data_IF_529715212160
#
_entry.id   IF_529715212160
#
_cell.length_a   1.000
_cell.length_b   1.000
_cell.length_c   1.000
_cell.angle_alpha   90.00
_cell.angle_beta   90.00
_cell.angle_gamma   90.00
#
_symmetry.space_group_name_H-M   'P 1'
#
loop_
_entity.id
_entity.type
_entity.pdbx_description
1 polymer ?
#
# COMPACT_ATOMS: atom_id res chain seq x y z
N UNK A 1 -10.65 22.04 -20.19
CA UNK A 1 -9.30 21.45 -20.04
C UNK A 1 -8.20 20.97 -20.77
N UNK A 2 -7.24 21.82 -21.20
CA UNK A 2 -6.36 21.49 -22.24
C UNK A 2 -5.55 20.69 -21.22
N UNK A 3 -5.40 19.25 -21.35
CA UNK A 3 -4.26 18.42 -21.45
C UNK A 3 -2.59 19.01 -22.49
N UNK A 4 -1.96 19.29 -21.15
CA UNK A 4 -0.70 19.68 -21.72
C UNK A 4 -0.07 18.56 -22.38
N UNK A 5 0.37 17.95 -23.49
CA UNK A 5 1.29 16.95 -23.69
C UNK A 5 2.26 16.62 -23.27
N UNK A 6 2.72 15.50 -22.53
CA UNK A 6 3.57 15.23 -22.01
C UNK A 6 3.06 14.82 -20.18
N UNK A 7 2.23 15.72 -19.23
CA UNK A 7 2.09 15.29 -18.20
C UNK A 7 1.13 13.71 -17.38
N UNK A 8 1.85 13.05 -16.83
CA UNK A 8 0.98 12.33 -16.61
C UNK A 8 0.11 12.26 -15.34
N UNK A 9 -1.15 11.07 -15.55
CA UNK A 9 -1.84 11.24 -14.37
C UNK A 9 -1.32 11.49 -13.09
N UNK A 10 -1.95 12.45 -12.05
CA UNK A 10 -1.67 12.70 -10.70
C UNK A 10 -1.54 10.89 -9.64
N UNK A 11 -0.68 11.28 -9.04
CA UNK A 11 -0.95 9.78 -8.21
C UNK A 11 -1.17 10.57 -6.61
N UNK A 12 -2.13 9.74 -6.00
CA UNK A 12 -2.64 9.65 -4.32
C UNK A 12 -1.73 8.40 -3.75
N UNK A 13 -1.24 8.25 -3.31
CA UNK A 13 -0.58 7.54 -2.26
C UNK A 13 -1.21 7.39 -0.86
N UNK A 14 -1.79 6.78 -0.80
CA UNK A 14 -1.74 6.32 0.87
C UNK A 14 -1.25 5.46 1.99
N UNK A 15 -0.59 5.50 2.79
CA UNK A 15 -0.56 4.05 3.45
C UNK A 15 -1.06 3.27 4.41
N UNK A 16 -0.63 2.59 5.35
CA UNK A 16 -0.84 1.57 5.59
C UNK A 16 -2.46 1.87 6.39
N UNK A 17 -3.75 0.92 6.13
CA UNK A 17 -4.94 1.48 6.53
C UNK A 17 -5.30 0.91 8.01
N UNK A 18 -4.86 -0.91 7.97
CA UNK A 18 -5.26 -1.59 9.13
C UNK A 18 -6.55 -1.75 9.88
N UNK A 19 -8.16 -1.67 8.72
CA UNK A 19 -8.75 -1.94 8.99
C UNK A 19 -9.80 -0.58 9.77
N UNK A 20 -8.85 0.22 9.32
CA UNK A 20 -9.72 2.09 9.51
C UNK A 20 -10.52 2.52 9.18
N UNK A 21 -11.48 1.84 8.07
CA UNK A 21 -12.57 2.18 7.34
C UNK A 21 -13.09 3.32 6.91
N UNK A 22 -12.88 4.09 8.23
CA UNK A 22 -13.62 5.34 8.43
C UNK A 22 -12.54 6.44 7.38
N UNK A 23 -11.24 6.16 8.33
CA UNK A 23 -10.66 7.16 7.83
C UNK A 23 -10.02 6.71 6.67
N UNK A 24 -10.27 5.49 5.83
CA UNK A 24 -9.99 5.35 4.51
C UNK A 24 -11.01 6.24 3.62
N UNK A 25 -12.29 5.97 4.21
CA UNK A 25 -12.89 6.45 3.02
C UNK A 25 -13.14 7.99 2.85
N UNK A 26 -12.52 8.82 4.48
CA UNK A 26 -12.28 10.22 4.70
C UNK A 26 -11.42 10.25 3.23
N UNK A 27 -10.29 10.02 3.52
CA UNK A 27 -8.52 10.06 2.69
C UNK A 27 -9.54 9.90 1.18
N UNK A 28 -10.01 9.01 1.27
CA UNK A 28 -10.34 8.92 -0.84
C UNK A 28 -11.30 10.03 -0.91
N UNK A 29 -12.28 10.40 -0.65
CA UNK A 29 -13.55 11.62 -0.31
C UNK A 29 -12.73 12.80 -0.52
N UNK A 30 -11.57 13.18 0.05
CA UNK A 30 -10.97 14.05 -0.72
C UNK A 30 -10.18 14.40 -2.23
N UNK A 31 -10.01 13.33 -2.83
CA UNK A 31 -9.65 13.17 -4.33
C UNK A 31 -10.50 12.25 -4.97
N UNK A 32 -11.70 12.52 -4.71
CA UNK A 32 -13.22 12.66 -5.65
C UNK A 32 -12.98 13.42 -6.73
N UNK A 33 -13.11 13.55 -7.70
CA UNK A 33 -13.90 13.92 -8.99
C UNK A 33 -12.30 14.47 -9.26
N UNK A 34 -10.71 14.02 -8.62
CA UNK A 34 -8.92 14.42 -9.21
C UNK A 34 -8.71 13.82 -10.37
N UNK A 35 -9.11 12.99 -10.94
CA UNK A 35 -8.94 12.01 -12.01
C UNK A 35 -7.27 11.70 -11.81
N UNK A 36 -7.01 11.68 -10.57
CA UNK A 36 -6.47 10.79 -10.15
C UNK A 36 -6.26 9.31 -9.95
N UNK A 37 -5.21 8.56 -9.95
CA UNK A 37 -4.70 7.44 -9.80
C UNK A 37 -4.22 7.27 -8.15
N UNK A 38 -5.41 6.22 -7.59
CA UNK A 38 -5.22 5.98 -6.06
C UNK A 38 -3.89 4.66 -6.33
N UNK A 39 -3.19 4.92 -5.18
CA UNK A 39 -1.92 4.00 -4.85
C UNK A 39 -2.47 3.85 -3.38
N UNK A 40 -3.19 2.51 -3.04
CA UNK A 40 -2.62 1.67 -1.25
C UNK A 40 -1.19 1.30 -1.14
N UNK A 41 -0.59 1.40 -0.49
CA UNK A 41 0.70 0.46 0.11
C UNK A 41 0.85 -0.69 0.24
N UNK A 42 -0.40 -1.14 0.82
CA UNK A 42 -0.71 -2.71 1.31
C UNK A 42 -1.24 -2.32 2.85
N UNK A 43 -0.73 -3.69 3.68
CA UNK A 43 -1.28 -3.11 5.03
C UNK A 43 -2.94 -3.19 5.21
N UNK A 44 -3.87 -3.05 4.25
CA UNK A 44 -5.09 -3.22 4.65
C UNK A 44 -6.48 -3.18 5.80
N UNK A 45 -5.73 -4.66 6.15
CA UNK A 45 -6.11 -5.26 7.11
C UNK A 45 -5.65 -5.44 8.38
N UNK A 46 -6.10 -6.14 8.94
CA UNK A 46 -5.60 -6.70 10.94
C UNK A 46 -5.34 -5.18 11.84
N UNK A 47 -5.41 -5.64 13.05
CA UNK A 47 -5.29 -4.57 13.57
C UNK A 47 -6.74 -3.64 13.90
N UNK A 48 -7.41 -3.74 13.24
CA UNK A 48 -8.85 -2.72 13.18
C UNK A 48 -9.38 -2.10 14.20
N UNK A 49 -9.11 -0.92 14.42
CA UNK A 49 -9.71 -0.11 15.94
C UNK A 49 -11.30 -0.28 16.03
N UNK A 50 -12.24 -0.61 14.57
CA UNK A 50 -13.16 -0.49 14.19
C UNK A 50 -14.19 -1.74 13.78
N UNK A 51 -15.39 -1.56 14.52
CA UNK A 51 -16.35 -2.73 14.25
C UNK A 51 -16.47 -3.36 12.83
N UNK A 52 -15.80 -4.48 12.25
CA UNK A 52 -16.18 -4.40 10.67
C UNK A 52 -15.33 -4.04 9.79
N UNK A 53 -14.28 -3.44 10.45
CA UNK A 53 -13.50 -2.66 9.87
C UNK A 53 -12.80 -3.49 8.58
N UNK A 54 -11.59 -4.21 8.73
CA UNK A 54 -11.04 -5.04 8.00
C UNK A 54 -12.53 -5.58 6.77
N UNK A 55 -13.65 -6.24 7.34
CA UNK A 55 -14.46 -6.08 6.44
C UNK A 55 -15.26 -4.68 5.55
N UNK A 56 -15.28 -4.03 5.96
CA UNK A 56 -15.39 -2.85 5.71
C UNK A 56 -14.69 -2.22 4.69
N UNK A 57 -12.85 -2.30 4.47
CA UNK A 57 -12.06 -1.40 4.12
C UNK A 57 -12.13 -2.71 2.69
N UNK A 58 -12.27 -3.91 2.58
CA UNK A 58 -12.11 -4.96 1.52
C UNK A 58 -12.98 -4.59 0.29
N UNK A 59 -13.96 -4.22 1.41
CA UNK A 59 -15.64 -4.13 0.40
C UNK A 59 -15.36 -2.83 -0.22
N UNK A 60 -14.72 -1.95 0.57
CA UNK A 60 -15.21 -0.29 -0.56
C UNK A 60 -13.80 -0.01 -1.46
N UNK A 61 -12.80 -1.06 -1.20
CA UNK A 61 -11.47 -0.99 -2.13
C UNK A 61 -11.92 -2.04 -3.27
N UNK A 62 -12.59 -2.97 -3.45
CA UNK A 62 -13.20 -3.74 -3.95
C UNK A 62 -14.44 -3.26 -5.46
N UNK A 63 -15.11 -2.49 -4.37
CA UNK A 63 -16.18 -1.35 -5.11
C UNK A 63 -15.55 -0.50 -6.61
N UNK A 64 -14.41 0.17 -5.33
CA UNK A 64 -13.89 1.21 -5.85
C UNK A 64 -13.11 0.87 -7.17
N UNK A 65 -12.18 -0.35 -7.31
CA UNK A 65 -11.35 -0.74 -8.04
C UNK A 65 -12.45 -1.11 -9.49
N UNK A 66 -13.45 -1.66 -9.08
CA UNK A 66 -14.52 -2.02 -9.92
C UNK A 66 -15.15 -1.24 -11.18
N UNK A 67 -14.97 0.37 -10.53
CA UNK A 67 -15.23 1.54 -11.58
C UNK A 67 -14.79 2.71 -10.90
N UNK A 68 -13.98 2.94 -10.60
CA UNK A 68 -12.61 4.33 -10.27
C UNK A 68 -13.74 5.59 -10.22
N UNK A 69 -13.90 5.24 -12.05
CA UNK A 69 -14.59 6.81 -12.42
C UNK A 69 -16.07 7.36 -11.68
N UNK A 70 -16.80 6.21 -11.26
CA UNK A 70 -17.76 6.70 -10.02
C UNK A 70 -17.87 7.80 -8.88
N UNK A 71 -16.40 7.75 -8.60
CA UNK A 71 -15.29 8.91 -7.79
C UNK A 71 -14.99 9.49 -8.56
N UNK A 72 -14.90 9.70 -9.90
CA UNK A 72 -14.10 10.54 -10.22
C UNK A 72 -12.44 10.32 -10.46
N UNK A 73 -12.39 9.44 -10.38
CA UNK A 73 -10.54 8.67 -10.41
C UNK A 73 -10.38 8.12 -11.24
N UNK A 74 -9.09 7.90 -11.88
CA UNK A 74 -8.52 7.44 -12.93
C UNK A 74 -8.38 5.89 -12.57
N UNK A 75 -7.88 5.72 -11.56
CA UNK A 75 -7.64 3.49 -10.85
C UNK A 75 -7.82 4.11 -9.41
N UNK A 76 -7.62 2.57 -9.17
CA UNK A 76 -7.28 2.52 -8.00
C UNK A 76 -6.58 0.82 -7.88
N UNK A 77 -5.14 1.07 -7.54
CA UNK A 77 -4.54 -0.01 -7.22
C UNK A 77 -3.83 0.20 -5.75
N UNK A 78 -3.53 -1.61 -5.16
CA UNK A 78 -3.35 -1.62 -4.32
C UNK A 78 -2.07 -2.59 -4.05
N UNK A 79 -0.99 -2.39 -3.21
CA UNK A 79 -0.27 -3.34 -3.02
C UNK A 79 -0.31 -4.59 -2.04
N UNK A 80 0.32 -5.61 -2.04
CA UNK A 80 0.43 -6.70 -1.23
C UNK A 80 1.45 -6.07 -0.46
N UNK A 81 1.09 -5.57 0.88
CA UNK A 81 2.06 -5.81 2.12
C UNK A 81 2.23 -7.04 2.70
N UNK A 82 2.92 -7.19 4.14
CA UNK A 82 2.94 -8.09 4.61
C UNK A 82 1.79 -9.01 5.35
N UNK A 83 1.03 -8.24 5.79
CA UNK A 83 -0.12 -8.71 6.55
C UNK A 83 -1.08 -9.19 5.45
N UNK A 84 -1.46 -9.07 4.13
CA UNK A 84 -1.78 -9.47 3.55
C UNK A 84 -1.54 -10.42 2.77
N UNK A 85 0.21 -11.03 3.07
CA UNK A 85 0.90 -11.98 2.90
C UNK A 85 0.51 -13.32 3.64
N UNK A 86 0.44 -12.62 5.04
CA UNK A 86 0.32 -13.59 6.45
C UNK A 86 -1.27 -14.35 6.08
N UNK A 87 -2.31 -13.21 5.68
CA UNK A 87 -3.32 -14.21 5.26
C UNK A 87 -3.24 -14.95 4.45
N UNK A 88 -2.71 -14.74 3.06
CA UNK A 88 -2.66 -15.50 2.29
C UNK A 88 -2.21 -16.90 2.56
N UNK A 89 -1.33 -16.91 3.25
CA UNK A 89 -0.78 -17.78 3.94
C UNK A 89 -1.34 -19.00 4.72
N UNK A 90 -2.33 -18.62 5.47
CA UNK A 90 -3.38 -18.87 6.18
C UNK A 90 -4.50 -19.09 5.90
N UNK A 91 -4.55 -18.81 4.83
CA UNK A 91 -5.69 -18.72 3.61
C UNK A 91 -5.35 -20.05 3.12
N UNK A 92 -3.98 -20.37 2.64
CA UNK A 92 -3.66 -21.86 1.82
C UNK A 92 -3.48 -23.12 2.99
N UNK A 93 -3.59 -22.95 4.52
CA UNK A 93 -4.05 -23.98 5.11
C UNK A 93 -5.12 -24.31 4.97
N UNK A 94 -5.58 -25.96 5.55
CA UNK A 94 -6.95 -26.67 5.28
C UNK A 94 -7.48 -26.74 6.61
N UNK A 95 -6.81 -26.77 8.09
CA UNK A 95 -6.69 -26.52 9.24
C UNK A 95 -6.35 -25.37 9.80
N UNK A 96 -6.67 -24.77 10.73
CA UNK A 96 -5.50 -23.89 11.29
C UNK A 96 -4.41 -24.43 11.70
N UNK A 97 -3.04 -23.76 11.43
CA UNK A 97 -2.06 -23.98 11.86
C UNK A 97 -1.14 -23.07 12.00
N UNK A 98 0.52 -23.22 11.53
CA UNK A 98 1.52 -22.07 12.00
C UNK A 98 1.29 -21.00 11.47
N UNK A 99 0.85 -20.80 10.18
CA UNK A 99 0.50 -19.44 9.46
C UNK A 99 -0.67 -19.17 9.67
N UNK A 100 -1.72 -19.54 10.33
CA UNK A 100 -2.92 -19.14 10.68
C UNK A 100 -2.45 -18.36 12.48
N UNK A 101 -1.74 -18.96 12.90
CA UNK A 101 -1.38 -18.48 14.33
C UNK A 101 -0.25 -17.47 14.02
N UNK A 102 0.45 -17.32 13.39
CA UNK A 102 1.27 -16.08 12.96
C UNK A 102 0.54 -15.03 12.08
N UNK A 103 -0.71 -14.78 11.66
CA UNK A 103 -1.29 -14.15 10.92
C UNK A 103 -2.31 -13.54 12.41
N UNK A 104 -2.63 -14.24 13.08
CA UNK A 104 -3.14 -13.94 14.17
C UNK A 104 -2.31 -13.36 15.33
N UNK A 105 -1.33 -13.56 15.72
CA UNK A 105 -0.20 -13.22 16.24
C UNK A 105 -0.19 -11.43 15.52
N UNK A 106 0.03 -11.28 14.66
CA UNK A 106 0.24 -9.95 14.05
C UNK A 106 -1.33 -9.12 14.05
N UNK A 107 -2.27 -9.70 14.55
CA UNK A 107 -3.41 -8.90 14.56
C UNK A 107 -5.02 -9.49 13.45
N UNK A 108 -4.64 -10.28 12.92
CA UNK A 108 -5.63 -11.11 12.07
C UNK A 108 -6.89 -11.55 13.42
N UNK A 109 -7.70 -11.29 12.51
CA UNK A 109 -9.45 -11.98 13.40
C UNK A 109 -9.53 -13.60 12.48
N UNK A 110 -9.60 -14.34 13.52
CA UNK A 110 -9.60 -15.86 12.45
C UNK A 110 -11.45 -15.95 12.38
N UNK A 111 -11.67 -15.41 12.97
CA UNK A 111 -13.48 -15.58 12.66
C UNK A 111 -13.90 -14.90 11.36
N UNK A 112 -12.90 -13.51 10.79
CA UNK A 112 -12.83 -13.33 9.20
C UNK A 112 -12.05 -14.01 8.27
N UNK A 113 -11.57 -15.38 8.47
CA UNK A 113 -11.29 -16.16 7.47
C UNK A 113 -12.45 -16.78 6.45
N UNK A 114 -13.60 -17.03 6.55
CA UNK A 114 -14.69 -17.33 5.84
C UNK A 114 -15.19 -16.23 5.27
N UNK A 115 -15.17 -15.35 5.42
CA UNK A 115 -14.66 -13.85 4.44
C UNK A 115 -13.71 -13.52 3.39
N UNK A 116 -12.47 -13.85 4.26
CA UNK A 116 -11.39 -13.24 3.62
C UNK A 116 -10.97 -14.79 2.44
N UNK A 117 -11.38 -15.85 2.61
CA UNK A 117 -11.60 -16.70 1.59
C UNK A 117 -12.38 -16.51 0.38
N UNK A 118 -13.28 -15.92 0.40
CA UNK A 118 -13.87 -15.89 -0.65
C UNK A 118 -12.75 -14.67 -1.73
N UNK A 119 -12.02 -13.61 -0.80
CA UNK A 119 -11.55 -13.25 -1.68
C UNK A 119 -9.59 -13.43 -2.13
N UNK A 120 -9.51 -14.75 -1.87
CA UNK A 120 -8.21 -15.09 -1.92
C UNK A 120 -7.54 -15.02 -3.16
N UNK A 121 -8.28 -15.21 -4.39
CA UNK A 121 -7.35 -14.93 -5.45
C UNK A 121 -7.05 -13.35 -6.17
N UNK A 122 -7.77 -12.36 -5.17
CA UNK A 122 -7.65 -10.39 -5.20
C UNK A 122 -6.58 -10.79 -4.44
N UNK A 123 -6.51 -11.01 -3.39
CA UNK A 123 -5.16 -10.96 -2.40
C UNK A 123 -3.97 -11.93 -3.03
N UNK A 124 -4.33 -12.87 -3.65
CA UNK A 124 -2.77 -13.22 -4.53
C UNK A 124 -2.60 -13.01 -5.40
N UNK A 125 -3.06 -11.77 -6.02
CA UNK A 125 -3.32 -10.90 -7.42
C UNK A 125 -2.62 -9.67 -7.33
N UNK A 126 -2.36 -8.85 -5.51
CA UNK A 126 -1.73 -8.05 -5.42
C UNK A 126 -0.31 -7.73 -6.16
N UNK A 127 -0.20 -6.69 -6.75
CA UNK A 127 1.06 -6.66 -7.31
C UNK A 127 1.98 -6.10 -5.78
N UNK A 128 3.03 -6.42 -6.00
CA UNK A 128 4.73 -6.06 -4.95
C UNK A 128 5.04 -4.55 -4.77
N UNK A 129 5.21 -4.39 -6.42
CA UNK A 129 5.46 -2.75 -6.74
C UNK A 129 4.44 -2.14 -7.45
N UNK A 130 4.44 -0.48 -7.64
CA UNK A 130 4.18 0.10 -8.91
C UNK A 130 5.12 1.18 -9.27
N UNK A 131 5.61 0.96 -10.91
CA UNK A 131 5.72 2.68 -11.27
C UNK A 131 5.19 3.61 -11.69
N UNK A 132 5.31 4.96 -11.28
CA UNK A 132 4.66 6.02 -11.82
C UNK A 132 5.71 7.52 -12.00
N UNK A 133 6.54 7.17 -13.09
CA UNK A 133 7.38 8.24 -13.62
C UNK A 133 8.61 8.00 -12.92
N UNK A 134 8.91 8.92 -12.24
CA UNK A 134 9.96 9.16 -10.88
C UNK A 134 9.72 8.19 -9.51
N UNK A 135 8.69 7.73 -9.36
CA UNK A 135 8.66 7.10 -8.49
C UNK A 135 8.17 5.73 -8.21
N UNK A 136 8.44 4.99 -7.70
CA UNK A 136 8.52 3.11 -7.21
C UNK A 136 7.51 3.53 -5.81
N UNK A 137 7.17 2.74 -6.07
CA UNK A 137 5.81 2.50 -5.02
C UNK A 137 6.35 1.43 -4.34
N UNK A 138 6.30 0.70 -3.35
CA UNK A 138 6.50 -0.62 -2.83
C UNK A 138 5.80 -0.43 -0.96
N UNK A 139 5.26 -1.75 -0.70
CA UNK A 139 4.80 -1.81 0.71
C UNK A 139 6.19 -1.28 1.79
N UNK A 140 6.49 -1.98 2.14
CA UNK A 140 8.27 -1.76 2.68
C UNK A 140 9.48 -1.23 2.42
N UNK A 141 9.87 -1.29 1.70
CA UNK A 141 11.12 -1.21 0.86
C UNK A 141 11.76 -1.88 -0.47
N UNK A 142 13.06 -1.69 -0.37
CA UNK A 142 14.11 -1.83 -1.53
C UNK A 142 15.41 -2.23 -0.61
N UNK A 143 15.81 -3.40 -1.28
CA UNK A 143 17.18 -3.76 -0.24
C UNK A 143 18.54 -3.16 -1.44
N UNK A 144 18.98 -2.28 -0.56
CA UNK A 144 19.92 -1.04 -1.33
C UNK A 144 20.93 -1.38 -2.14
N UNK A 145 20.88 -1.34 -3.42
CA UNK A 145 22.73 -1.78 -3.62
C UNK A 145 21.99 -2.96 -4.72
N UNK A 146 20.61 -3.67 -4.91
CA UNK A 146 20.20 -4.83 -5.53
C UNK A 146 19.46 -3.92 -6.62
N UNK A 147 19.62 -3.61 -8.02
CA UNK A 147 18.49 -3.92 -9.21
C UNK A 147 16.81 -4.54 -8.97
N UNK A 148 16.36 -3.24 -9.22
CA UNK A 148 14.52 -3.63 -9.34
C UNK A 148 13.91 -5.08 -9.40
N UNK A 149 14.83 -5.98 -10.32
CA UNK A 149 14.43 -7.05 -11.36
C UNK A 149 14.87 -8.16 -10.54
N UNK A 150 15.72 -7.69 -9.64
CA UNK A 150 17.04 -8.68 -8.73
C UNK A 150 16.22 -8.67 -6.93
N UNK A 151 15.11 -7.85 -6.37
CA UNK A 151 14.56 -7.77 -5.37
C UNK A 151 14.08 -8.67 -4.88
N UNK A 152 14.16 -9.30 -3.70
CA UNK A 152 13.33 -10.69 -2.95
C UNK A 152 11.92 -10.35 -2.76
N UNK A 153 11.46 -11.23 -2.96
CA UNK A 153 9.56 -10.89 -2.21
C UNK A 153 9.59 -10.25 -1.23
N UNK A 154 10.50 -10.89 -0.09
CA UNK A 154 9.88 -10.90 1.44
C UNK A 154 10.94 -9.27 1.48
N UNK A 155 11.63 -9.07 0.92
CA UNK A 155 12.50 -7.55 1.36
C UNK A 155 11.84 -6.71 0.63
N UNK A 156 10.77 -6.55 -0.10
CA UNK A 156 9.71 -6.27 -0.99
C UNK A 156 8.60 -5.77 0.28
N UNK A 157 8.13 -6.78 1.01
CA UNK A 157 6.98 -6.35 2.16
C UNK A 157 7.21 -6.21 3.34
N UNK A 158 8.95 -6.58 3.85
CA UNK A 158 9.30 -6.54 5.22
C UNK A 158 10.26 -5.54 5.52
N UNK A 159 11.22 -5.24 4.69
CA UNK A 159 12.89 -4.85 4.89
C UNK A 159 12.57 -3.41 5.69
N UNK A 160 13.06 -3.19 6.71
CA UNK A 160 13.39 -2.12 7.64
C UNK A 160 14.92 -1.61 7.27
N UNK A 161 15.63 -2.71 7.81
CA UNK A 161 17.28 -1.94 8.06
C UNK A 161 17.90 -3.13 6.50
N UNK A 162 18.95 -2.52 6.26
CA UNK A 162 19.46 -0.85 6.01
C UNK A 162 18.83 -0.03 4.95
N UNK A 163 17.25 -0.14 4.60
CA UNK A 163 16.57 0.37 3.20
C UNK A 163 16.50 1.74 4.32
N UNK A 164 15.96 1.45 5.71
CA UNK A 164 15.43 3.15 5.86
C UNK A 164 16.43 4.23 6.34
N UNK A 165 17.68 3.50 6.42
CA UNK A 165 19.20 4.16 6.35
C UNK A 165 19.74 4.79 5.42
N UNK A 166 19.64 4.01 4.60
CA UNK A 166 20.99 4.03 3.42
C UNK A 166 20.01 3.89 2.57
N UNK A 167 21.05 5.48 1.22
CA UNK A 167 20.70 5.33 -0.18
C UNK A 167 20.63 4.09 -0.90
N UNK A 168 18.92 3.63 -1.82
CA UNK A 168 19.19 1.90 -2.45
C UNK A 168 19.46 2.06 -3.52
N UNK A 169 20.10 3.19 -3.99
CA UNK A 169 20.64 3.47 -5.42
C UNK A 169 20.10 3.34 -6.93
N UNK A 170 18.44 2.72 -6.59
CA UNK A 170 17.81 2.86 -8.09
C UNK A 170 17.24 4.41 -8.17
N UNK A 171 17.09 4.40 -9.68
CA UNK A 171 16.52 5.45 -9.87
C UNK A 171 15.29 6.53 -10.05
N UNK A 172 14.49 6.07 -8.55
CA UNK A 172 13.75 6.11 -7.72
C UNK A 172 13.32 7.00 -6.88
N UNK A 173 11.91 7.66 -6.60
CA UNK A 173 11.81 7.81 -5.34
C UNK A 173 10.91 6.62 -4.53
N UNK A 174 11.42 6.18 -3.70
CA UNK A 174 10.96 5.15 -3.28
C UNK A 174 9.40 5.73 -2.11
N UNK A 175 8.21 5.24 -2.67
CA UNK A 175 6.68 5.89 -1.63
C UNK A 175 6.97 4.06 -1.08
N UNK A 176 6.89 4.23 0.21
CA UNK A 176 6.58 2.99 0.68
C UNK A 176 5.66 3.28 2.29
N UNK A 177 5.70 2.34 3.41
CA UNK A 177 4.52 1.91 3.97
C UNK A 177 5.17 0.98 5.39
N UNK A 178 4.70 0.51 6.18
CA UNK A 178 5.32 -0.80 6.81
C UNK A 178 5.99 -0.09 8.14
N UNK A 179 6.51 1.05 8.34
CA UNK A 179 7.53 1.40 9.16
C UNK A 179 6.78 2.40 10.00
N UNK A 180 6.24 2.47 10.42
CA UNK A 180 5.44 3.37 11.52
C UNK A 180 6.34 4.77 12.03
N UNK A 181 6.29 5.89 11.41
CA UNK A 181 6.60 6.89 11.81
C UNK A 181 6.83 7.61 13.04
N UNK A 182 7.75 8.14 13.71
CA UNK A 182 8.31 8.21 14.63
C UNK A 182 7.16 9.26 15.57
N UNK A 183 6.64 10.18 14.28
CA UNK A 183 5.83 11.42 14.76
C UNK A 183 4.17 11.13 14.49
N UNK A 184 3.99 10.16 13.54
CA UNK A 184 2.87 9.68 13.21
C UNK A 184 2.60 10.72 11.65
N UNK A 185 3.75 11.28 11.45
CA UNK A 185 3.61 12.48 10.09
C UNK A 185 4.48 11.70 8.87
N UNK A 186 4.36 12.22 7.75
CA UNK A 186 5.12 12.05 6.57
C UNK A 186 6.12 12.06 6.80
N UNK A 187 7.72 10.90 6.90
CA UNK A 187 8.72 11.08 6.74
C UNK A 187 9.61 11.47 5.40
N UNK A 188 10.07 12.65 5.01
CA UNK A 188 10.47 12.45 3.76
C UNK A 188 12.30 12.50 3.52
N UNK A 189 12.54 11.95 2.50
CA UNK A 189 14.21 11.86 2.54
C UNK A 189 14.30 12.26 0.88
N UNK A 190 15.75 12.21 0.71
CA UNK A 190 15.47 12.61 0.00
C UNK A 190 15.96 11.49 -1.92
N UNK A 191 15.41 9.91 -1.07
CA UNK A 191 15.76 9.14 -1.90
C UNK A 191 14.03 8.29 -1.78
N UNK A 192 13.29 8.77 -0.53
CA UNK A 192 12.13 7.93 0.06
C UNK A 192 11.36 8.57 0.53
N UNK A 193 10.14 8.40 0.59
CA UNK A 193 8.52 9.25 1.28
C UNK A 193 8.43 7.46 2.25
N UNK A 194 8.35 7.78 3.27
CA UNK A 194 7.22 6.97 4.28
C UNK A 194 5.41 7.40 4.92
N UNK A 195 4.60 6.86 4.41
CA UNK A 195 3.25 7.43 4.46
C UNK A 195 2.81 6.62 5.69
N UNK A 196 3.38 5.42 6.26
CA UNK A 196 2.99 4.73 7.56
C UNK A 196 3.13 6.20 8.57
N UNK A 197 1.76 6.31 9.46
CA UNK A 197 1.67 7.04 10.50
C UNK A 197 0.75 6.13 10.95
N UNK A 198 0.79 4.57 10.94
CA UNK A 198 0.33 4.18 12.35
C UNK A 198 -0.90 4.56 12.58
N UNK A 199 -1.65 4.18 11.75
CA UNK A 199 -3.16 4.59 11.26
C UNK A 199 -4.13 4.20 12.41
N UNK A 200 -4.56 2.84 12.71
CA UNK A 200 -5.09 2.03 14.22
C UNK A 200 -4.10 2.69 15.10
N UNK A 201 -3.42 3.24 15.75
CA UNK A 201 -3.03 3.39 16.88
C UNK A 201 -2.94 5.29 17.06
N UNK A 202 -2.79 5.69 16.16
CA UNK A 202 -2.79 7.47 15.80
C UNK A 202 -4.01 8.23 15.68
N UNK A 203 -4.87 6.92 14.80
CA UNK A 203 -6.20 7.75 14.46
C UNK A 203 -5.65 8.83 13.22
N UNK A 204 -4.93 8.55 12.27
CA UNK A 204 -4.10 9.39 11.00
C UNK A 204 -3.66 8.51 10.41
N UNK A 205 -4.39 8.53 9.10
CA UNK A 205 -3.93 7.97 7.81
C UNK A 205 -3.39 8.96 6.97
N UNK A 206 -2.03 8.73 6.69
CA UNK A 206 -1.15 9.88 5.53
C UNK A 206 -1.67 9.18 4.26
N UNK A 207 -1.69 10.52 3.72
CA UNK A 207 -2.07 10.90 2.05
C UNK A 207 -0.80 11.61 1.40
N UNK A 208 -0.90 11.41 0.27
CA UNK A 208 0.08 12.24 -0.89
C UNK A 208 -0.15 12.24 -2.02
N UNK A 209 -0.68 13.95 -2.49
CA UNK A 209 -0.89 13.94 -3.92
C UNK A 209 0.59 14.00 -4.53
N UNK A 210 1.04 13.48 -5.68
CA UNK A 210 2.50 12.93 -6.59
C UNK A 210 1.94 13.35 -7.80
N UNK A 211 2.82 14.52 -8.04
CA UNK A 211 2.68 14.72 -9.79
C UNK A 211 4.09 14.14 -10.29
N UNK A 212 3.55 12.59 -11.54
CA UNK A 212 5.24 11.85 -11.69
C UNK A 212 5.33 12.81 -13.39
N UNK A 213 6.82 12.56 -13.23
CA UNK A 213 7.42 12.88 -14.00
C UNK A 213 8.03 11.82 -14.92
N UNK A 214 7.41 11.70 -16.39
CA UNK A 214 8.97 11.38 -17.17
C UNK A 214 10.27 10.69 -16.50
N UNK A 215 10.62 9.91 -16.28
CA UNK A 215 11.82 9.68 -16.08
C UNK A 215 12.76 10.02 -17.35
N UNK A 216 13.71 10.95 -16.78
CA UNK A 216 14.68 11.43 -17.90
C UNK A 216 15.56 10.37 -17.69
N UNK A 217 15.68 9.11 -18.95
CA UNK A 217 16.80 8.26 -18.49
C UNK A 217 18.02 9.13 -18.70
N UNK A 218 19.00 9.10 -17.79
CA UNK A 218 20.33 10.15 -17.63
C UNK A 218 21.36 9.35 -18.27
N UNK A 219 21.60 10.05 -19.67
CA UNK A 219 22.53 9.59 -20.67
C UNK A 219 23.78 9.27 -19.67
N UNK A 220 24.46 7.67 -19.70
CA UNK A 220 25.42 7.19 -19.23
C UNK A 220 26.82 7.98 -19.53
#
# INVERSE_FOLDING_TARGET
>A
MTNTPGSLTPVVAIGDVHGCASLLERELKRYEGSGAEVILLGDLIDRSPEADGDRRVVELVRKIQRNPCRRGLAGLTVLRGNHEQMLIDALAEQEPGEATELWQWNGGDADLLPFFRQYRSWFEGLPLTAIRGQYLFVHAGVRPGVPLEQQQHDDLIWIRQPFLRRPHGLPYTVVHGHSITKDHQIDRKAHRINLDSGAFLSGVLSSLCLNPDPLVQGVA
#
